data_IF_327748934760
#
_entry.id   IF_327748934760
#
_cell.length_a   1.000
_cell.length_b   1.000
_cell.length_c   1.000
_cell.angle_alpha   90.00
_cell.angle_beta   90.00
_cell.angle_gamma   90.00
#
_symmetry.space_group_name_H-M   'P 1'
#
loop_
_entity.id
_entity.type
_entity.pdbx_description
1 polymer ?
#
# COMPACT_ATOMS: atom_id res chain seq x y z
N UNK A 1 -19.21 -8.69 -22.96
CA UNK A 1 -20.34 -8.73 -22.18
C UNK A 1 -20.18 -7.68 -21.35
N UNK A 2 -20.65 -6.36 -21.39
CA UNK A 2 -20.36 -5.21 -20.41
C UNK A 2 -21.17 -5.53 -19.27
N UNK A 3 -20.09 -5.75 -18.23
CA UNK A 3 -20.94 -5.48 -16.84
C UNK A 3 -21.52 -4.19 -16.63
N UNK A 4 -22.84 -4.34 -16.03
CA UNK A 4 -23.79 -3.32 -15.59
C UNK A 4 -23.06 -2.55 -14.32
N UNK A 5 -22.28 -1.49 -14.33
CA UNK A 5 -21.39 -1.05 -13.17
C UNK A 5 -22.94 0.05 -12.51
N UNK A 6 -24.45 -0.34 -13.02
CA UNK A 6 -25.36 0.71 -11.99
C UNK A 6 -25.66 0.35 -10.51
N UNK A 7 -24.88 -0.15 -10.05
CA UNK A 7 -25.74 -1.01 -8.71
C UNK A 7 -24.06 -1.06 -7.61
N UNK A 8 -23.02 -0.53 -7.70
CA UNK A 8 -22.35 -0.16 -6.65
C UNK A 8 -22.43 0.97 -5.87
N UNK A 9 -23.13 0.85 -4.94
CA UNK A 9 -23.37 2.36 -4.39
C UNK A 9 -22.24 2.95 -4.22
N UNK A 10 -21.31 4.34 -4.09
CA UNK A 10 -20.50 4.65 -3.69
C UNK A 10 -20.02 4.08 -2.51
N UNK A 11 -19.42 3.74 -1.66
CA UNK A 11 -18.43 3.26 -0.46
C UNK A 11 -18.22 4.43 0.18
N UNK A 12 -18.93 5.17 0.92
CA UNK A 12 -18.65 6.71 1.98
C UNK A 12 -17.99 6.13 2.56
N UNK A 13 -16.65 6.53 2.93
CA UNK A 13 -15.52 6.51 3.61
C UNK A 13 -15.61 7.23 4.77
N UNK A 14 -15.42 7.16 6.34
CA UNK A 14 -15.48 7.71 7.41
C UNK A 14 -14.56 9.00 6.78
N UNK A 15 -14.30 10.25 7.01
CA UNK A 15 -13.70 11.41 6.97
C UNK A 15 -12.40 11.51 7.46
N UNK A 16 -11.91 10.77 8.44
CA UNK A 16 -10.80 10.25 8.83
C UNK A 16 -9.94 9.00 8.63
N UNK A 17 -10.40 8.34 7.62
CA UNK A 17 -10.22 7.07 6.44
C UNK A 17 -9.09 7.51 5.76
N UNK A 18 -8.15 6.65 5.03
CA UNK A 18 -6.61 6.81 4.67
C UNK A 18 -7.30 7.50 3.25
N UNK A 19 -8.25 6.96 2.45
CA UNK A 19 -8.38 7.69 1.23
C UNK A 19 -9.35 8.77 1.41
N UNK A 20 -9.81 9.47 2.62
CA UNK A 20 -10.44 10.85 2.35
C UNK A 20 -9.44 11.75 2.81
N UNK A 21 -8.06 11.65 2.98
CA UNK A 21 -7.10 12.48 2.91
C UNK A 21 -6.69 13.34 1.75
N UNK A 22 -5.65 14.73 1.92
CA UNK A 22 -5.56 15.43 0.67
C UNK A 22 -5.16 14.17 -0.08
N UNK A 23 -3.45 13.30 0.01
CA UNK A 23 -3.24 12.75 -1.09
C UNK A 23 -3.25 11.50 -0.23
N UNK A 24 -3.23 10.48 -0.40
CA UNK A 24 -3.30 9.22 -0.16
C UNK A 24 -3.00 7.73 -1.11
N UNK A 25 -2.53 7.37 -1.42
CA UNK A 25 -1.76 5.94 -1.84
C UNK A 25 -3.17 5.16 -2.13
N UNK A 26 -3.77 5.24 -3.86
CA UNK A 26 -4.63 4.46 -4.64
C UNK A 26 -4.44 3.00 -4.94
N UNK A 27 -2.94 2.74 -5.51
CA UNK A 27 -2.83 1.86 -5.91
C UNK A 27 -1.17 0.90 -5.71
N UNK A 28 -0.88 -0.05 -6.46
CA UNK A 28 0.05 -0.78 -6.46
C UNK A 28 0.33 -1.38 -8.04
N UNK A 29 1.27 -1.21 -8.34
CA UNK A 29 1.71 -2.36 -9.75
C UNK A 29 3.34 -3.10 -9.22
N UNK A 30 2.49 -4.75 -9.49
CA UNK A 30 3.71 -5.76 -9.21
C UNK A 30 4.34 -6.52 -10.28
N UNK A 31 5.86 -6.34 -10.93
CA UNK A 31 5.87 -7.20 -12.14
C UNK A 31 6.00 -8.71 -11.39
N UNK A 32 5.33 -9.79 -12.11
CA UNK A 32 5.96 -11.39 -11.18
C UNK A 32 5.94 -12.37 -12.30
N UNK A 33 7.14 -13.08 -12.02
CA UNK A 33 7.52 -14.26 -12.67
C UNK A 33 6.78 -14.88 -13.26
N UNK A 34 5.46 -15.54 -12.33
CA UNK A 34 4.44 -16.46 -12.42
C UNK A 34 2.61 -15.74 -12.47
N UNK A 35 2.42 -14.88 -13.48
CA UNK A 35 1.55 -14.02 -13.38
C UNK A 35 0.06 -14.71 -13.04
N UNK A 36 -0.28 -16.21 -13.33
CA UNK A 36 -1.41 -16.91 -12.94
C UNK A 36 -1.57 -17.73 -11.85
N UNK A 37 -0.15 -18.09 -11.42
CA UNK A 37 -0.02 -18.51 -9.69
C UNK A 37 0.02 -16.72 -8.94
N UNK A 38 0.39 -15.98 -8.87
CA UNK A 38 0.20 -14.90 -7.97
C UNK A 38 -0.77 -14.41 -8.23
N UNK A 39 -1.85 -13.91 -9.30
CA UNK A 39 -2.96 -13.68 -9.46
C UNK A 39 -3.85 -14.81 -8.64
N UNK A 40 -3.90 -16.00 -9.07
CA UNK A 40 -4.87 -16.90 -8.26
C UNK A 40 -4.70 -17.11 -7.02
N UNK A 41 -3.38 -16.79 -6.31
CA UNK A 41 -3.02 -16.70 -5.24
C UNK A 41 -3.83 -15.30 -4.36
N UNK A 42 -3.98 -14.50 -5.11
CA UNK A 42 -4.13 -13.15 -4.69
C UNK A 42 -5.64 -13.12 -4.83
N UNK A 43 -5.98 -13.86 -5.55
CA UNK A 43 -7.52 -13.97 -5.51
C UNK A 43 -8.26 -15.14 -4.17
N UNK A 44 -7.18 -16.42 -4.08
CA UNK A 44 -7.69 -17.40 -3.31
C UNK A 44 -7.26 -16.63 -1.47
N UNK A 45 -6.04 -15.98 -1.59
CA UNK A 45 -5.54 -15.96 -0.16
C UNK A 45 -6.28 -15.02 0.60
N UNK A 46 -6.44 -13.76 -0.31
CA UNK A 46 -6.72 -12.72 -0.26
C UNK A 46 -8.07 -12.08 -0.81
N UNK A 47 -8.74 -12.70 -1.32
CA UNK A 47 -10.16 -12.70 -1.66
C UNK A 47 -10.20 -11.22 -2.31
N UNK A 48 -9.62 -11.09 -3.45
CA UNK A 48 -9.53 -9.95 -4.69
C UNK A 48 -10.09 -10.64 -5.63
N UNK A 49 -10.74 -9.64 -6.31
CA UNK A 49 -11.11 -10.28 -7.87
C UNK A 49 -10.79 -9.27 -9.24
N UNK A 50 -10.61 -10.12 -10.23
CA UNK A 50 -10.39 -9.40 -11.10
C UNK A 50 -11.22 -8.33 -11.63
N UNK A 51 -10.91 -6.82 -11.95
CA UNK A 51 -11.32 -5.90 -12.28
C UNK A 51 -11.45 -5.21 -13.74
N UNK A 52 -10.34 -5.83 -14.34
CA UNK A 52 -9.58 -6.26 -15.64
C UNK A 52 -8.41 -6.98 -15.66
N UNK A 53 -8.79 -7.29 -17.20
CA UNK A 53 -7.65 -8.56 -17.85
C UNK A 53 -7.18 -8.62 -18.91
N UNK A 54 -5.50 -8.57 -19.63
CA UNK A 54 -5.26 -8.86 -20.61
C UNK A 54 -4.29 -9.49 -20.89
N UNK A 55 -3.52 -10.30 -21.87
CA UNK A 55 -3.02 -11.47 -21.97
C UNK A 55 -1.50 -11.10 -20.94
N UNK A 56 -0.82 -9.74 -20.80
CA UNK A 56 0.28 -9.60 -19.94
C UNK A 56 -0.25 -8.97 -18.28
N UNK A 57 -1.44 -9.26 -18.16
CA UNK A 57 -1.59 -8.32 -17.03
C UNK A 57 -2.94 -8.93 -16.82
N UNK A 58 -3.09 -8.48 -14.56
CA UNK A 58 -4.42 -8.07 -14.00
C UNK A 58 -4.62 -7.25 -13.21
N UNK A 59 -5.39 -6.28 -13.35
CA UNK A 59 -5.99 -5.66 -11.78
C UNK A 59 -6.95 -5.83 -11.41
N UNK A 60 -6.63 -6.21 -10.19
CA UNK A 60 -7.43 -7.35 -9.00
C UNK A 60 -7.70 -5.88 -7.52
N UNK A 61 -9.10 -5.84 -7.22
CA UNK A 61 -9.75 -4.96 -6.47
C UNK A 61 -10.73 -6.05 -5.41
N UNK A 62 -11.88 -4.80 -4.62
CA UNK A 62 -12.54 -5.21 -4.07
C UNK A 62 -13.63 -4.15 -4.35
N UNK A 63 -15.02 -4.82 -4.70
CA UNK A 63 -16.39 -4.05 -5.17
C UNK A 63 -16.02 -2.97 -6.15
N UNK A 64 -15.32 -3.79 -7.18
CA UNK A 64 -14.84 -2.78 -8.53
C UNK A 64 -13.67 -1.60 -7.92
N UNK A 65 -13.35 -1.18 -6.45
CA UNK A 65 -12.35 -0.81 -6.66
C UNK A 65 -11.09 -1.56 -6.63
N UNK A 66 -10.29 -1.05 -7.54
CA UNK A 66 -8.41 -1.30 -8.02
C UNK A 66 -7.22 -1.04 -6.81
N UNK A 67 -6.67 -2.22 -6.70
CA UNK A 67 -6.14 -2.58 -5.72
C UNK A 67 -4.65 -2.30 -6.00
N UNK A 68 -4.47 -3.27 -6.66
CA UNK A 68 -3.51 -4.27 -7.55
C UNK A 68 -3.48 -4.61 -8.58
N UNK A 69 -2.32 -4.19 -9.54
CA UNK A 69 -2.06 -4.50 -10.82
C UNK A 69 -0.76 -5.74 -10.89
N UNK A 70 -0.93 -6.26 -11.51
CA UNK A 70 -0.12 -7.60 -11.69
C UNK A 70 0.42 -7.81 -13.25
N UNK A 71 1.26 -7.19 -13.74
CA UNK A 71 2.28 -7.57 -15.27
C UNK A 71 2.78 -8.29 -14.88
N UNK A 72 2.83 -9.82 -16.24
CA UNK A 72 4.04 -10.71 -16.10
C UNK A 72 3.91 -11.20 -17.81
N UNK A 73 4.63 -12.60 -18.04
CA UNK A 73 4.80 -13.00 -19.51
C UNK A 73 6.44 -12.16 -20.10
N UNK A 74 6.84 -11.34 -19.07
CA UNK A 74 8.31 -10.69 -19.64
C UNK A 74 9.20 -11.98 -19.04
N UNK A 75 10.72 -11.35 -19.60
CA UNK A 75 11.81 -12.10 -18.91
C UNK A 75 12.40 -11.36 -17.85
N UNK A 76 11.43 -10.93 -16.88
CA UNK A 76 11.72 -10.21 -15.75
C UNK A 76 12.71 -11.39 -14.95
N UNK A 77 13.98 -10.52 -14.20
CA UNK A 77 14.93 -11.36 -13.62
C UNK A 77 14.54 -11.15 -12.04
N UNK A 78 14.75 -11.61 -11.25
CA UNK A 78 14.07 -11.81 -9.75
C UNK A 78 14.89 -10.40 -9.18
N UNK A 79 14.35 -9.89 -8.44
CA UNK A 79 14.95 -8.61 -7.76
C UNK A 79 15.82 -9.69 -6.82
N UNK A 80 16.84 -8.85 -6.32
CA UNK A 80 17.70 -9.15 -5.12
C UNK A 80 17.37 -8.45 -3.81
N UNK A 81 16.57 -9.64 -3.01
CA UNK A 81 15.96 -8.99 -1.51
C UNK A 81 16.71 -7.99 -0.73
N UNK A 82 17.82 -7.37 -1.33
CA UNK A 82 18.59 -6.06 -1.21
C UNK A 82 18.46 -4.97 -1.54
N UNK A 83 17.75 -5.04 -2.96
CA UNK A 83 17.22 -4.60 -3.92
C UNK A 83 16.44 -3.33 -3.42
N UNK A 84 16.37 -1.84 -3.72
CA UNK A 84 15.40 -1.28 -3.28
C UNK A 84 14.21 -1.19 -4.02
N UNK A 85 12.82 -1.38 -3.57
CA UNK A 85 11.66 -1.50 -3.93
C UNK A 85 10.52 -2.19 -2.65
N UNK A 86 9.39 -2.96 -2.74
CA UNK A 86 8.29 -3.38 -1.76
C UNK A 86 9.21 -3.85 -0.80
N UNK A 87 9.07 -3.27 0.53
CA UNK A 87 9.27 -3.98 1.59
C UNK A 87 7.26 -4.55 1.62
N UNK A 88 6.06 -4.10 1.87
CA UNK A 88 4.95 -4.19 2.14
C UNK A 88 4.09 -3.42 0.99
N UNK A 89 2.70 -3.93 0.77
CA UNK A 89 1.36 -2.93 0.63
C UNK A 89 0.58 -3.47 1.32
N UNK A 90 -0.22 -2.91 1.52
CA UNK A 90 -1.19 -2.65 3.20
C UNK A 90 -2.63 -2.25 2.77
N UNK A 91 -3.07 -4.04 2.49
CA UNK A 91 -4.83 -3.58 2.46
C UNK A 91 -5.33 -3.18 3.74
N UNK A 92 -6.15 -2.03 4.22
CA UNK A 92 -6.86 -1.17 5.29
C UNK A 92 -8.08 -2.37 4.86
N UNK A 93 -8.96 -2.94 5.98
CA UNK A 93 -9.81 -3.63 6.00
C UNK A 93 -10.97 -2.26 6.75
N UNK A 94 -12.12 -2.20 6.81
CA UNK A 94 -13.06 -1.24 7.26
C UNK A 94 -13.13 -1.44 8.85
N UNK A 95 -13.03 -2.81 9.45
CA UNK A 95 -13.43 -3.05 10.94
C UNK A 95 -12.25 -4.10 11.15
N UNK A 96 -12.49 -3.95 12.86
CA UNK A 96 -11.35 -5.56 13.05
C UNK A 96 -12.36 -6.42 13.09
N UNK A 97 -13.93 -6.89 12.65
CA UNK A 97 -14.35 -7.84 12.57
C UNK A 97 -13.88 -8.50 10.64
N UNK A 98 -12.86 -7.05 9.66
CA UNK A 98 -13.05 -7.62 8.50
C UNK A 98 -11.62 -8.24 9.13
N UNK A 99 -10.60 -7.53 9.46
CA UNK A 99 -9.47 -8.19 9.83
C UNK A 99 -9.45 -9.91 10.46
N UNK A 100 -10.55 -9.72 11.63
CA UNK A 100 -10.46 -11.52 12.47
C UNK A 100 -11.15 -12.43 10.95
N UNK A 101 -12.14 -11.79 10.14
CA UNK A 101 -12.80 -12.88 9.30
C UNK A 101 -11.25 -13.44 8.03
N UNK A 102 -10.58 -12.25 7.89
CA UNK A 102 -9.23 -13.12 6.96
C UNK A 102 -8.54 -13.67 7.77
N UNK A 103 -8.10 -13.37 8.80
CA UNK A 103 -7.96 -14.22 10.15
C UNK A 103 -7.94 -15.85 10.12
N UNK A 104 -9.27 -16.04 10.13
CA UNK A 104 -9.99 -17.10 10.15
C UNK A 104 -10.25 -17.99 8.98
N UNK A 105 -9.81 -17.42 7.79
CA UNK A 105 -9.95 -17.50 6.14
C UNK A 105 -8.37 -18.10 6.38
N UNK A 106 -7.30 -17.00 6.58
CA UNK A 106 -6.15 -17.62 6.58
C UNK A 106 -5.62 -18.70 7.18
N UNK A 107 -6.49 -18.95 8.07
CA UNK A 107 -5.93 -20.63 9.38
C UNK A 107 -6.60 -21.66 8.61
N UNK A 108 -7.53 -21.36 8.44
CA UNK A 108 -8.15 -22.82 7.49
C UNK A 108 -7.80 -22.81 6.41
N UNK A 109 -6.76 -22.14 5.25
CA UNK A 109 -5.84 -22.51 4.15
C UNK A 109 -4.93 -22.72 4.39
N UNK A 110 -4.29 -22.72 5.81
CA UNK A 110 -2.86 -23.01 6.21
C UNK A 110 -1.88 -21.73 5.63
N UNK A 111 -2.41 -20.64 6.06
CA UNK A 111 -1.21 -19.27 5.14
C UNK A 111 -0.42 -18.99 6.47
N UNK A 112 0.38 -19.56 6.36
CA UNK A 112 1.92 -18.70 7.09
C UNK A 112 2.34 -16.94 6.96
N UNK A 113 2.31 -16.69 8.57
CA UNK A 113 1.84 -15.32 9.08
C UNK A 113 3.54 -15.24 8.91
N UNK A 114 3.91 -13.76 8.74
CA UNK A 114 5.38 -13.14 8.87
C UNK A 114 5.22 -12.97 10.14
N UNK A 115 4.24 -12.25 10.55
CA UNK A 115 4.03 -11.08 12.07
C UNK A 115 2.75 -10.90 12.14
N UNK A 116 2.30 -10.47 13.22
CA UNK A 116 1.32 -9.63 13.40
C UNK A 116 1.40 -8.80 14.88
N UNK A 117 1.23 -7.30 14.43
CA UNK A 117 1.19 -6.34 15.23
C UNK A 117 0.17 -5.34 15.70
N UNK A 118 0.42 -4.93 16.96
CA UNK A 118 -0.65 -3.42 17.55
C UNK A 118 0.29 -2.06 17.57
N UNK A 119 0.18 -1.88 16.65
CA UNK A 119 0.85 -0.48 16.38
C UNK A 119 0.49 1.01 16.85
N UNK A 120 -0.58 1.07 18.23
CA UNK A 120 -1.34 1.99 18.42
C UNK A 120 -2.49 2.82 18.09
N UNK A 121 -1.77 2.91 16.76
CA UNK A 121 -2.81 3.43 15.34
C UNK A 121 -3.81 2.14 14.54
N UNK A 122 -3.06 0.95 14.86
CA UNK A 122 -3.84 0.16 13.74
C UNK A 122 -3.38 -1.23 14.27
N UNK A 123 -3.94 -2.13 14.21
CA UNK A 123 -3.92 -3.74 14.13
C UNK A 123 -3.78 -4.47 12.80
N UNK A 124 -2.27 -4.95 12.70
CA UNK A 124 -2.05 -5.19 11.50
C UNK A 124 -1.71 -6.75 11.28
N UNK A 125 -1.64 -7.50 10.58
CA UNK A 125 -1.13 -8.99 10.16
C UNK A 125 -0.25 -8.63 8.88
N UNK A 126 0.80 -9.66 8.46
CA UNK A 126 2.09 -9.36 7.88
C UNK A 126 2.11 -11.11 7.10
N UNK A 127 1.82 -11.16 5.82
CA UNK A 127 2.59 -12.44 5.35
C UNK A 127 3.33 -11.73 4.10
N UNK A 128 3.91 -13.04 2.83
CA UNK A 128 4.21 -12.33 1.60
C UNK A 128 3.34 -13.36 0.54
N UNK A 129 3.63 -12.96 -0.62
CA UNK A 129 2.95 -13.83 -1.67
C UNK A 129 3.40 -14.55 -2.41
N UNK A 130 3.48 -15.63 -3.11
CA UNK A 130 4.03 -16.80 -3.55
C UNK A 130 5.55 -16.35 -4.29
N UNK A 131 5.97 -15.03 -4.40
CA UNK A 131 7.12 -14.19 -4.86
C UNK A 131 8.16 -13.91 -4.04
N UNK A 132 7.04 -13.66 -2.40
CA UNK A 132 8.07 -12.70 -1.65
C UNK A 132 7.48 -11.65 -1.46
N UNK A 133 6.30 -10.88 -2.23
CA UNK A 133 6.29 -9.87 -2.09
C UNK A 133 5.68 -9.60 -0.77
N UNK A 134 6.16 -8.19 0.63
CA UNK A 134 5.16 -8.42 1.43
C UNK A 134 3.96 -7.44 1.34
N UNK A 135 3.02 -7.97 2.07
CA UNK A 135 1.51 -7.94 2.21
C UNK A 135 1.39 -7.64 3.59
N UNK A 136 0.24 -6.09 4.25
CA UNK A 136 0.33 -6.46 5.52
C UNK A 136 -1.59 -6.20 5.11
N UNK A 137 -1.76 -6.60 5.85
CA UNK A 137 -4.04 -6.30 6.07
C UNK A 137 -3.76 -6.00 7.33
N UNK A 138 -4.53 -4.77 7.57
CA UNK A 138 -4.61 -4.16 8.52
C UNK A 138 -6.02 -3.42 9.03
N UNK A 139 -6.62 -3.34 10.26
CA UNK A 139 -7.21 -1.94 10.34
C UNK A 139 -7.46 -0.56 11.09
N UNK A 140 -7.70 0.40 10.83
CA UNK A 140 -7.45 1.48 11.93
C UNK A 140 -7.87 1.17 13.53
N UNK A 141 -7.06 1.67 14.26
CA UNK A 141 -7.99 2.31 15.48
C UNK A 141 -8.59 3.31 15.24
N UNK A 142 -9.63 3.56 15.68
CA UNK A 142 -10.25 4.81 15.66
C UNK A 142 -9.46 6.37 15.79
N UNK A 143 -9.60 6.95 15.19
CA UNK A 143 -8.30 8.14 14.84
C UNK A 143 -8.50 8.79 16.65
N UNK A 144 -9.92 9.22 17.94
CA UNK A 144 -9.48 9.69 18.58
C UNK A 144 -8.61 8.81 19.87
N UNK A 145 -8.40 7.58 19.32
CA UNK A 145 -7.02 7.08 20.45
C UNK A 145 -5.83 7.19 19.99
N UNK A 146 -5.42 8.18 19.04
CA UNK A 146 -4.21 8.16 18.25
C UNK A 146 -3.77 9.66 19.15
N UNK A 147 -2.79 8.95 19.47
CA UNK A 147 -1.54 10.11 20.17
C UNK A 147 -0.64 10.80 19.56
N UNK A 148 -0.46 12.23 19.91
CA UNK A 148 0.45 13.08 18.84
C UNK A 148 1.22 13.49 19.97
N UNK A 149 2.48 13.57 19.56
CA UNK A 149 3.41 14.24 20.14
C UNK A 149 3.13 15.85 19.73
N UNK A 150 3.44 16.84 20.52
CA UNK A 150 3.82 18.38 20.26
C UNK A 150 4.62 18.88 19.01
N UNK A 151 4.88 18.05 18.62
CA UNK A 151 5.78 18.28 16.99
C UNK A 151 4.86 17.61 16.07
N UNK A 152 3.66 17.37 16.83
CA UNK A 152 2.99 16.53 15.02
C UNK A 152 3.09 15.35 15.27
N UNK A 153 4.08 14.54 15.53
CA UNK A 153 3.97 13.05 15.36
C UNK A 153 2.99 12.30 15.98
N UNK A 154 2.99 11.17 15.34
CA UNK A 154 2.01 10.30 16.06
C UNK A 154 2.61 8.98 16.44
N UNK A 155 2.14 8.25 17.87
CA UNK A 155 3.08 7.48 18.60
C UNK A 155 2.60 6.30 17.72
N UNK A 156 3.72 5.79 17.55
CA UNK A 156 4.13 4.29 17.03
C UNK A 156 4.60 3.33 17.97
N UNK A 157 4.15 2.24 17.81
CA UNK A 157 4.58 0.25 18.96
C UNK A 157 4.64 -0.15 17.66
N UNK A 158 5.62 -1.33 17.99
CA UNK A 158 5.24 -2.90 17.75
C UNK A 158 5.01 -3.44 19.04
N UNK A 159 3.77 -3.65 19.32
CA UNK A 159 3.23 -4.63 20.36
C UNK A 159 2.76 -6.04 19.43
N UNK A 160 2.60 -7.11 20.68
CA UNK A 160 1.90 -8.46 20.03
C UNK A 160 0.72 -7.93 19.82
N UNK A 161 -0.02 -8.57 18.70
CA UNK A 161 -1.15 -8.69 18.56
C UNK A 161 -1.98 -9.77 18.98
N UNK A 162 -2.79 -9.52 20.08
CA UNK A 162 -3.76 -11.46 20.11
C UNK A 162 -4.84 -12.02 19.42
N UNK A 163 -3.99 -12.08 18.33
CA UNK A 163 -4.71 -12.98 17.55
C UNK A 163 -5.52 -14.06 18.07
N UNK A 164 -5.29 -14.67 19.05
CA UNK A 164 -6.32 -15.80 19.77
C UNK A 164 -7.64 -14.60 20.01
N UNK A 165 -7.36 -14.13 20.93
CA UNK A 165 -8.93 -13.04 20.92
C UNK A 165 -9.40 -12.44 19.63
N UNK A 166 -8.56 -12.04 18.29
CA UNK A 166 -9.08 -11.47 17.34
C UNK A 166 -9.79 -12.74 17.06
N UNK A 167 -9.13 -14.05 16.87
CA UNK A 167 -9.58 -15.12 16.20
C UNK A 167 -11.29 -15.52 16.76
N UNK A 168 -10.94 -15.71 18.16
CA UNK A 168 -12.15 -15.92 19.03
C UNK A 168 -13.32 -14.82 18.70
N UNK A 169 -13.05 -14.06 18.59
CA UNK A 169 -14.58 -12.36 18.84
C UNK A 169 -14.92 -12.58 16.89
N UNK A 170 -14.17 -13.49 16.39
CA UNK A 170 -14.93 -13.20 14.70
C UNK A 170 -15.89 -14.69 14.35
N UNK A 171 -17.00 -14.11 13.75
CA UNK A 171 -17.81 -15.17 13.44
C UNK A 171 -17.08 -16.12 12.20
N UNK A 172 -17.04 -17.36 12.92
CA UNK A 172 -16.19 -18.44 11.46
C UNK A 172 -16.60 -18.66 10.25
N UNK A 173 -17.95 -17.64 10.25
CA UNK A 173 -18.57 -18.00 8.62
C UNK A 173 -18.65 -16.95 7.97
N UNK A 174 -19.02 -16.45 6.62
CA UNK A 174 -19.08 -15.87 6.01
C UNK A 174 -18.25 -15.27 5.39
N UNK A 175 -17.03 -15.74 5.05
CA UNK A 175 -15.46 -15.42 4.18
C UNK A 175 -16.12 -15.58 2.70
N UNK A 176 -16.04 -14.00 1.94
CA UNK A 176 -16.48 -14.11 0.39
C UNK A 176 -15.43 -13.03 -0.29
N UNK A 177 -14.25 -13.24 0.35
CA UNK A 177 -13.10 -12.23 0.11
C UNK A 177 -13.08 -11.07 1.28
N UNK A 178 -12.13 -9.80 0.61
CA UNK A 178 -11.95 -8.83 1.47
C UNK A 178 -13.56 -7.74 1.63
N UNK A 179 -14.15 -7.32 2.90
CA UNK A 179 -15.38 -6.85 2.72
C UNK A 179 -15.40 -5.50 1.72
N UNK A 180 -16.01 -4.97 1.13
CA UNK A 180 -16.35 -3.74 0.29
C UNK A 180 -16.33 -2.56 1.24
N UNK A 181 -15.23 -1.48 1.03
CA UNK A 181 -14.66 -0.65 1.59
C UNK A 181 -13.43 -0.72 1.76
N UNK A 182 -12.13 -1.79 1.52
CA UNK A 182 -11.43 -2.33 1.42
C UNK A 182 -10.45 -1.67 0.97
N UNK A 183 -9.54 -0.53 1.08
CA UNK A 183 -8.45 0.43 0.43
C UNK A 183 -7.14 -0.39 0.44
N UNK A 184 -6.14 -0.04 -0.67
CA UNK A 184 -4.74 -0.09 -0.34
C UNK A 184 -4.34 1.63 0.22
N UNK A 185 -4.30 1.26 1.48
CA UNK A 185 -4.02 2.33 2.90
C UNK A 185 -2.88 3.17 2.71
N UNK A 186 -1.77 2.02 2.51
CA UNK A 186 -0.28 2.70 2.62
C UNK A 186 0.87 1.67 1.83
N UNK A 187 1.83 2.01 1.67
CA UNK A 187 2.50 1.42 0.60
C UNK A 187 4.26 1.62 1.75
N UNK A 188 4.49 0.72 1.99
CA UNK A 188 6.27 0.88 2.84
C UNK A 188 7.15 0.09 1.89
N UNK A 189 8.19 1.00 1.83
CA UNK A 189 9.08 0.67 0.62
C UNK A 189 10.67 0.48 1.61
N UNK A 190 11.42 -0.42 0.96
CA UNK A 190 12.86 -0.51 1.30
C UNK A 190 13.26 0.20 0.61
N UNK A 191 14.12 1.47 0.86
CA UNK A 191 14.82 2.51 0.21
C UNK A 191 16.31 2.03 0.85
N UNK A 192 17.32 2.85 0.18
CA UNK A 192 18.52 2.98 0.62
C UNK A 192 19.26 4.34 1.44
N UNK A 193 18.29 5.20 1.35
CA UNK A 193 18.83 6.03 2.40
C UNK A 193 17.77 6.89 3.08
N UNK A 194 17.83 6.94 4.49
CA UNK A 194 16.61 8.02 5.03
C UNK A 194 16.79 9.26 5.12
N UNK A 195 17.57 10.03 4.94
CA UNK A 195 17.61 11.33 4.51
C UNK A 195 17.13 11.84 3.12
N UNK A 196 17.39 10.74 2.21
CA UNK A 196 17.05 11.44 0.36
C UNK A 196 15.38 10.90 0.83
N UNK A 197 15.02 9.36 1.51
CA UNK A 197 13.44 9.67 1.31
C UNK A 197 12.77 10.76 2.07
N UNK A 198 13.25 11.50 3.06
CA UNK A 198 13.00 12.86 3.99
C UNK A 198 12.51 13.36 2.83
N UNK A 199 13.95 13.70 2.18
CA UNK A 199 13.56 15.03 1.20
C UNK A 199 12.86 14.30 -0.29
N UNK A 200 12.97 13.66 -0.28
CA UNK A 200 11.92 13.39 -1.41
C UNK A 200 10.04 12.79 -1.21
N UNK A 201 9.66 12.22 -0.30
CA UNK A 201 8.45 12.34 0.45
C UNK A 201 7.96 13.65 1.16
N UNK A 202 8.70 13.83 2.04
CA UNK A 202 8.59 15.61 2.81
C UNK A 202 8.48 16.69 1.91
N UNK A 203 9.77 16.56 1.67
CA UNK A 203 10.50 18.06 0.46
C UNK A 203 10.12 17.67 -0.53
N UNK A 204 10.22 17.19 -1.23
CA UNK A 204 9.36 17.14 -2.47
C UNK A 204 8.36 16.96 -2.88
N UNK A 205 7.12 16.07 -2.09
CA UNK A 205 5.87 15.40 -2.65
C UNK A 205 4.98 16.40 -1.31
N UNK A 206 5.40 17.06 -0.33
CA UNK A 206 4.84 17.30 0.51
C UNK A 206 4.00 16.84 1.54
N UNK A 207 4.21 15.60 1.71
CA UNK A 207 3.44 15.00 2.79
C UNK A 207 4.05 15.50 3.97
N UNK A 208 3.45 15.49 5.57
CA UNK A 208 4.20 15.70 7.12
C UNK A 208 4.75 14.02 7.08
N UNK A 209 5.75 14.25 8.09
CA UNK A 209 6.76 13.00 8.74
C UNK A 209 5.71 13.24 9.71
N UNK A 210 5.19 11.99 9.60
CA UNK A 210 4.03 11.48 11.11
C UNK A 210 4.53 10.47 11.86
N UNK A 211 6.00 9.81 12.04
CA UNK A 211 6.73 9.27 12.74
C UNK A 211 8.23 9.10 12.47
N UNK A 212 9.29 8.63 13.31
CA UNK A 212 10.47 8.11 13.03
C UNK A 212 10.69 6.66 13.55
N UNK A 213 10.86 5.54 12.91
CA UNK A 213 11.10 4.47 13.90
C UNK A 213 12.48 4.30 13.46
N UNK A 214 13.74 3.43 14.56
CA UNK A 214 15.04 3.23 14.27
C UNK A 214 15.23 2.64 12.51
N UNK A 215 15.79 3.48 11.26
CA UNK A 215 15.73 2.97 9.87
C UNK A 215 14.30 2.87 9.22
N UNK A 216 13.51 3.74 9.70
CA UNK A 216 12.32 4.18 8.73
C UNK A 216 11.65 5.36 9.25
N UNK A 217 11.34 6.04 8.49
CA UNK A 217 10.43 7.27 8.13
C UNK A 217 8.69 7.04 7.60
N UNK A 218 7.89 7.67 8.02
CA UNK A 218 6.53 7.59 8.00
C UNK A 218 6.02 8.86 7.39
N UNK A 219 5.13 8.87 6.48
CA UNK A 219 4.57 10.09 5.66
C UNK A 219 2.93 10.32 4.95
N UNK A 220 2.67 10.94 5.69
CA UNK A 220 0.81 10.91 5.44
C UNK A 220 0.46 12.67 4.96
N UNK A 221 -0.72 12.70 4.87
CA UNK A 221 -1.50 14.17 4.78
C UNK A 221 -2.45 13.69 5.54
N UNK A 222 -3.35 15.18 5.71
CA UNK A 222 -4.17 14.69 7.03
C UNK A 222 -3.88 14.10 8.14
N UNK A 223 -2.70 14.68 8.63
CA UNK A 223 -2.45 13.94 9.94
C UNK A 223 -2.63 12.31 10.22
N UNK A 224 -2.58 11.45 8.92
CA UNK A 224 -2.52 9.93 9.28
C UNK A 224 -1.51 9.53 9.49
N UNK A 225 -1.70 7.92 9.78
CA UNK A 225 -0.29 7.82 10.50
C UNK A 225 0.76 7.62 9.51
N UNK A 226 0.77 6.71 8.38
CA UNK A 226 1.17 6.89 6.91
C UNK A 226 0.37 6.63 5.66
N UNK A 227 0.92 6.99 4.69
CA UNK A 227 0.51 6.50 3.44
C UNK A 227 1.60 5.81 2.64
N UNK A 228 2.97 6.97 2.74
CA UNK A 228 4.34 5.71 2.52
C UNK A 228 5.22 5.53 3.74
N UNK A 229 5.54 5.02 3.83
CA UNK A 229 6.75 4.75 4.40
C UNK A 229 8.36 4.05 3.98
N UNK A 230 8.95 4.35 4.25
CA UNK A 230 10.43 4.09 3.96
C UNK A 230 11.32 3.63 4.76
N UNK A 231 11.90 2.49 4.60
CA UNK A 231 12.86 1.91 5.35
C UNK A 231 14.44 1.53 4.95
N UNK A 232 15.55 1.50 5.43
CA UNK A 232 16.53 0.80 5.03
C UNK A 232 16.90 -0.55 5.79
N UNK A 233 16.32 -1.24 6.17
CA UNK A 233 16.32 -2.36 6.69
C UNK A 233 17.19 -3.72 6.01
N UNK A 234 17.18 -4.21 4.76
CA UNK A 234 17.67 -4.43 3.95
C UNK A 234 18.08 -4.33 2.95
N UNK A 235 18.28 -3.14 2.23
CA UNK A 235 18.44 -2.11 1.01
C UNK A 235 19.29 -1.16 1.50
N UNK A 236 20.04 -0.69 2.89
CA UNK A 236 21.08 0.21 3.25
C UNK A 236 22.00 0.47 2.18
N UNK A 237 21.96 1.80 1.60
CA UNK A 237 23.39 2.12 0.96
C UNK A 237 22.94 1.09 -0.80
N UNK A 238 22.15 0.49 -0.72
CA UNK A 238 22.28 -0.15 -1.55
C UNK A 238 21.93 0.60 -3.82
N UNK A 239 22.32 0.18 -4.88
CA UNK A 239 22.07 1.13 -5.51
C UNK A 239 20.66 1.11 -5.85
N UNK A 240 20.06 2.41 -6.63
CA UNK A 240 18.93 2.72 -7.36
C UNK A 240 18.65 1.46 -8.04
N UNK A 241 17.11 0.70 -8.56
CA UNK A 241 16.74 -0.44 -8.89
C UNK A 241 16.86 -0.12 -10.48
N UNK A 242 17.20 -1.28 -11.26
CA UNK A 242 17.44 -0.57 -12.50
C UNK A 242 16.87 -2.11 -13.55
N UNK A 243 16.66 -1.65 -14.73
CA UNK A 243 16.17 -2.72 -15.72
C UNK A 243 14.37 -3.59 -15.14
N UNK A 244 14.40 -4.82 -16.01
CA UNK A 244 13.00 -5.48 -15.77
C UNK A 244 13.42 -6.47 -14.78
N UNK A 245 12.81 -6.00 -13.57
CA UNK A 245 13.29 -7.45 -12.15
C UNK A 245 11.68 -7.48 -11.53
N UNK A 246 11.44 -8.36 -10.83
CA UNK A 246 10.19 -8.71 -10.33
C UNK A 246 9.87 -7.94 -9.05
N UNK A 247 8.78 -7.67 -9.04
CA UNK A 247 8.15 -6.69 -7.02
C UNK A 247 7.61 -5.48 -7.71
N UNK A 248 7.43 -4.30 -7.15
CA UNK A 248 7.08 -3.28 -7.35
C UNK A 248 7.41 -2.64 -8.03
N UNK A 249 6.83 -2.29 -9.36
CA UNK A 249 7.02 -1.64 -10.93
C UNK A 249 6.81 -0.07 -10.21
N UNK A 250 5.94 0.38 -9.71
CA UNK A 250 4.93 1.64 -9.40
C UNK A 250 4.13 1.33 -8.67
N UNK A 251 3.57 2.94 -7.85
CA UNK A 251 2.49 3.19 -7.05
C UNK A 251 1.72 4.28 -7.29
N UNK A 252 0.92 4.27 -6.90
CA UNK A 252 -0.26 5.70 -7.45
C UNK A 252 -0.40 6.23 -6.38
N UNK A 253 0.11 8.09 -5.68
CA UNK A 253 -0.56 8.71 -5.34
C UNK A 253 -1.92 9.82 -5.85
N UNK A 254 -3.01 9.75 -5.40
CA UNK A 254 -3.90 10.06 -5.51
C UNK A 254 -4.25 11.73 -5.19
N UNK A 255 -4.41 12.64 -5.43
CA UNK A 255 -4.61 14.03 -4.25
C UNK A 255 -6.28 14.58 -5.10
N UNK A 256 -6.62 14.49 -3.81
CA UNK A 256 -8.07 14.76 -3.93
C UNK A 256 -8.46 16.48 -4.38
N UNK A 257 -7.40 17.41 -3.93
CA UNK A 257 -7.35 18.94 -4.51
C UNK A 257 -6.54 18.99 -5.78
N UNK A 258 -7.10 19.28 -7.09
CA UNK A 258 -6.17 19.63 -8.15
C UNK A 258 -5.27 20.32 -8.04
N UNK A 259 -5.44 21.46 -7.01
CA UNK A 259 -4.35 22.62 -6.53
C UNK A 259 -3.42 22.29 -5.70
N UNK A 260 -3.19 21.30 -5.12
CA UNK A 260 -2.15 20.34 -4.28
C UNK A 260 -1.42 19.65 -5.16
N UNK A 261 -2.48 18.90 -6.59
CA UNK A 261 -1.44 18.56 -7.56
C UNK A 261 -0.50 19.53 -7.85
N UNK A 262 -1.52 20.52 -8.39
CA UNK A 262 -0.85 21.49 -9.06
C UNK A 262 0.67 22.04 -8.80
N UNK A 263 0.65 22.05 -7.42
CA UNK A 263 1.40 23.13 -6.34
C UNK A 263 2.63 21.90 -6.20
N UNK A 264 1.90 20.84 -6.10
CA UNK A 264 3.13 19.43 -5.86
C UNK A 264 3.82 19.34 -7.49
N UNK A 265 3.46 19.26 -8.68
CA UNK A 265 4.08 19.29 -9.63
C UNK A 265 5.12 20.80 -9.96
N UNK A 266 4.74 22.07 -9.83
CA UNK A 266 5.72 22.94 -9.49
C UNK A 266 6.70 22.83 -8.50
N UNK A 267 6.76 22.13 -7.65
CA UNK A 267 7.62 21.87 -6.52
C UNK A 267 8.42 20.96 -7.43
N UNK A 268 8.03 19.97 -8.04
CA UNK A 268 9.13 18.86 -8.67
C UNK A 268 9.89 19.53 -10.16
N UNK A 269 8.94 20.78 -10.61
CA UNK A 269 9.71 20.92 -11.57
C UNK A 269 11.05 22.18 -10.85
N UNK A 270 10.66 23.00 -9.96
CA UNK A 270 11.66 23.71 -9.21
C UNK A 270 12.74 22.82 -8.83
N UNK A 271 12.59 21.51 -8.41
CA UNK A 271 13.51 20.54 -8.15
C UNK A 271 14.81 19.74 -8.77
N UNK A 272 13.88 20.14 -10.47
CA UNK A 272 14.46 19.96 -11.49
C UNK A 272 14.37 18.02 -11.61
N UNK A 273 12.71 17.60 -11.15
CA UNK A 273 12.90 16.26 -11.39
C UNK A 273 12.08 15.95 -12.39
N UNK A 274 12.49 15.16 -13.04
CA UNK A 274 11.79 14.62 -14.52
C UNK A 274 10.32 14.08 -14.66
N UNK A 275 9.14 14.56 -14.51
CA UNK A 275 8.25 14.62 -14.74
C UNK A 275 7.42 14.02 -15.98
N UNK A 276 7.01 13.16 -16.08
CA UNK A 276 6.24 13.19 -17.40
C UNK A 276 5.16 13.45 -17.24
N UNK A 277 4.19 13.83 -18.55
CA UNK A 277 3.13 14.13 -18.47
C UNK A 277 2.01 14.21 -19.81
N UNK A 278 0.88 12.70 -19.36
CA UNK A 278 0.21 12.87 -20.82
C UNK A 278 -0.79 12.99 -20.44
N UNK A 279 -1.89 13.69 -20.77
CA UNK A 279 -2.87 14.44 -20.40
C UNK A 279 -3.37 14.79 -19.16
N UNK A 280 -3.82 14.21 -18.46
CA UNK A 280 -3.98 14.75 -17.04
C UNK A 280 -3.26 13.61 -16.37
N UNK A 281 -2.53 12.55 -16.46
CA UNK A 281 -2.07 11.51 -15.95
C UNK A 281 -0.24 12.53 -15.46
N UNK A 282 0.05 12.47 -14.06
CA UNK A 282 1.56 13.02 -14.04
C UNK A 282 2.19 11.59 -13.90
N UNK A 283 3.70 11.45 -14.02
CA UNK A 283 4.72 10.42 -13.75
C UNK A 283 5.90 10.89 -13.43
N UNK A 284 6.78 10.06 -12.44
CA UNK A 284 8.06 10.47 -12.47
C UNK A 284 8.70 8.97 -11.87
N UNK A 285 9.98 9.01 -11.97
CA UNK A 285 11.10 7.78 -11.33
C UNK A 285 11.20 8.14 -9.79
N UNK A 286 10.61 7.82 -8.93
CA UNK A 286 11.31 7.75 -7.42
C UNK A 286 13.37 8.13 -7.40
N UNK A 287 13.62 8.59 -6.64
CA UNK A 287 14.86 8.18 -6.04
C UNK A 287 15.84 6.89 -6.32
N UNK A 288 14.57 5.68 -5.46
CA UNK A 288 15.54 4.35 -5.94
C UNK A 288 15.10 3.51 -7.26
N UNK A 289 14.04 4.37 -8.58
CA UNK A 289 14.35 3.50 -9.52
C UNK A 289 12.91 2.70 -10.03
N UNK A 290 11.74 3.04 -8.46
CA UNK A 290 10.03 2.83 -8.90
C UNK A 290 9.08 3.50 -9.92
N UNK A 291 8.44 3.48 -10.03
CA UNK A 291 7.63 4.60 -11.45
C UNK A 291 6.46 4.22 -10.21
N UNK A 292 6.14 6.00 -10.05
CA UNK A 292 5.42 6.92 -9.05
C UNK A 292 4.03 7.55 -10.04
N UNK A 293 3.12 7.23 -9.83
CA UNK A 293 2.20 7.95 -10.56
C UNK A 293 1.21 9.25 -9.64
N UNK A 294 1.07 10.25 -10.32
CA UNK A 294 0.34 11.32 -9.38
C UNK A 294 -0.82 11.41 -10.04
N UNK A 295 -2.11 11.35 -9.77
CA UNK A 295 -3.58 11.62 -10.09
C UNK A 295 -4.15 12.20 -9.20
N UNK A 296 -5.32 13.09 -10.08
CA UNK A 296 -6.14 14.04 -9.63
C UNK A 296 -7.62 13.49 -9.26
#
# INVERSE_FOLDING_TARGET
>A
MMMDTSHLKPVSFPADHATAMPAYVDQSHLVVSDLDAVSSWYQRILGLSPIDTSTNGVTLGVAGTPLLTLTGGGSAKKAPVSAPGLFHHAFLVPDRAGLGRWLVHASENGVQLQGASDHLVSEAIYLADPEGNGIEIYRDRPREEWNYSADGMVAVNTLPLDLQALYDETPKSGWNGLPPGTALGHIHLQVSDIPQAEAFFRDALGLDLMARYPGASFFATGKYHHHVAANIWNSRGAPKRQGNITGLADYTIRFRDPAVLAATIEKLDALELVVNRSGSAYSLIDPWGIGLNLEG
#
